data_IF_573980194468
#
_entry.id   IF_573980194468
#
_cell.length_a   1.000
_cell.length_b   1.000
_cell.length_c   1.000
_cell.angle_alpha   90.00
_cell.angle_beta   90.00
_cell.angle_gamma   90.00
#
_symmetry.space_group_name_H-M   'P 1'
#
loop_
_entity.id
_entity.type
_entity.pdbx_description
1 polymer ?
#
# COMPACT_ATOMS: atom_id res chain seq x y z
N UNK A 1 -80.73 25.12 10.16
CA UNK A 1 -79.54 24.85 10.66
C UNK A 1 -79.33 23.28 11.10
N UNK A 2 -78.36 22.96 10.40
CA UNK A 2 -78.23 21.10 9.92
C UNK A 2 -76.89 21.09 11.17
N UNK A 3 -77.20 20.50 12.26
CA UNK A 3 -76.50 20.01 13.46
C UNK A 3 -75.56 19.31 12.80
N UNK A 4 -74.18 19.56 12.94
CA UNK A 4 -72.91 17.98 12.87
C UNK A 4 -73.50 17.05 14.03
N UNK A 5 -73.23 15.93 13.09
CA UNK A 5 -73.61 14.65 13.79
C UNK A 5 -72.08 14.50 14.25
N UNK A 6 -71.50 14.60 15.55
CA UNK A 6 -70.42 13.48 16.03
C UNK A 6 -70.21 11.99 15.87
N UNK A 7 -68.78 12.28 14.79
CA UNK A 7 -68.12 10.60 14.30
C UNK A 7 -67.78 9.96 15.85
N UNK A 8 -68.57 8.55 15.75
CA UNK A 8 -67.79 7.91 17.07
C UNK A 8 -66.49 7.72 17.39
N UNK A 9 -65.52 8.09 18.70
CA UNK A 9 -64.40 8.00 19.08
C UNK A 9 -63.98 6.08 18.72
N UNK A 10 -65.09 5.43 18.92
CA UNK A 10 -63.67 3.93 18.51
C UNK A 10 -63.85 3.91 16.93
N UNK A 11 -64.55 4.63 15.51
CA UNK A 11 -63.96 4.61 14.66
C UNK A 11 -62.89 5.52 14.21
N UNK A 12 -62.35 6.71 14.91
CA UNK A 12 -61.34 7.47 14.87
C UNK A 12 -60.10 6.94 15.67
N UNK A 13 -60.28 5.59 16.10
CA UNK A 13 -59.15 5.35 17.21
C UNK A 13 -59.05 4.15 16.48
N UNK A 14 -59.57 3.15 15.67
CA UNK A 14 -59.46 2.08 14.69
C UNK A 14 -58.90 2.67 13.56
N UNK A 15 -59.12 3.93 13.17
CA UNK A 15 -58.09 4.88 11.99
C UNK A 15 -57.15 4.76 12.25
N UNK A 16 -56.92 5.37 13.13
CA UNK A 16 -55.26 5.98 13.84
C UNK A 16 -55.13 4.78 13.83
N UNK A 17 -55.07 3.15 14.45
CA UNK A 17 -54.50 2.16 14.65
C UNK A 17 -54.13 1.57 13.15
N UNK A 18 -54.70 1.65 12.42
CA UNK A 18 -54.21 0.78 11.09
C UNK A 18 -53.47 2.09 9.99
N UNK A 19 -53.62 3.54 10.33
CA UNK A 19 -51.98 4.14 10.20
C UNK A 19 -51.15 3.64 10.46
N UNK A 20 -50.93 3.80 11.96
CA UNK A 20 -50.09 3.29 12.56
C UNK A 20 -49.78 1.69 12.08
N UNK A 21 -50.29 1.04 12.11
CA UNK A 21 -49.99 -0.19 11.47
C UNK A 21 -49.09 -0.49 10.07
N UNK A 22 -49.95 0.46 9.11
CA UNK A 22 -49.51 1.06 7.62
C UNK A 22 -48.12 1.38 7.89
N UNK A 23 -47.67 2.71 8.73
CA UNK A 23 -46.52 3.07 9.33
C UNK A 23 -45.37 2.45 9.29
N UNK A 24 -46.30 1.17 9.93
CA UNK A 24 -44.70 0.39 10.38
C UNK A 24 -44.21 -0.38 9.16
N UNK A 25 -45.49 -1.06 8.65
CA UNK A 25 -45.19 -2.14 7.61
C UNK A 25 -44.12 -1.33 6.57
N UNK A 26 -44.75 0.49 5.81
CA UNK A 26 -43.55 1.29 5.28
C UNK A 26 -42.39 0.59 5.93
N UNK A 27 -42.14 1.71 6.95
CA UNK A 27 -40.90 1.36 7.70
C UNK A 27 -39.84 -0.18 7.51
N UNK A 28 -40.93 -1.05 7.85
CA UNK A 28 -40.10 -2.61 7.70
C UNK A 28 -39.99 -2.65 6.11
N UNK A 29 -40.35 -2.52 5.03
CA UNK A 29 -40.24 -2.57 3.91
C UNK A 29 -39.09 -1.34 3.25
N UNK A 30 -39.24 -0.11 4.08
CA UNK A 30 -38.01 0.38 3.58
C UNK A 30 -36.88 0.22 4.15
N UNK A 31 -36.74 -0.58 5.21
CA UNK A 31 -35.44 -1.43 5.87
C UNK A 31 -35.10 -2.47 5.41
N UNK A 32 -35.73 -3.30 4.20
CA UNK A 32 -35.70 -4.58 4.01
C UNK A 32 -35.00 -3.83 2.40
N UNK A 33 -35.46 -2.70 1.75
CA UNK A 33 -35.03 -2.37 0.70
C UNK A 33 -33.76 -1.37 0.90
N UNK A 34 -33.46 -1.06 1.53
CA UNK A 34 -31.91 -0.22 2.23
C UNK A 34 -30.83 -1.23 2.44
N UNK A 35 -31.09 -2.30 3.52
CA UNK A 35 -30.38 -3.40 3.23
C UNK A 35 -29.69 -4.40 2.42
N UNK A 36 -31.12 -4.59 1.18
CA UNK A 36 -30.61 -5.15 0.09
C UNK A 36 -30.33 -4.57 -1.04
N UNK A 37 -29.91 -3.11 -0.81
CA UNK A 37 -29.37 -1.71 -1.26
C UNK A 37 -27.98 -2.25 -1.17
N UNK A 38 -28.19 -1.85 0.53
CA UNK A 38 -26.33 -2.37 0.84
C UNK A 38 -25.66 -3.54 0.46
N UNK A 39 -26.45 -4.60 0.39
CA UNK A 39 -26.18 -5.60 -0.02
C UNK A 39 -25.71 -5.91 -1.07
N UNK A 40 -26.34 -5.60 -2.67
CA UNK A 40 -26.29 -5.59 -3.42
C UNK A 40 -24.97 -4.26 -3.89
N UNK A 41 -25.47 -3.30 -3.44
CA UNK A 41 -23.56 -2.37 -3.33
C UNK A 41 -22.14 -2.82 -2.77
N UNK A 42 -22.15 -3.80 -1.47
CA UNK A 42 -21.60 -4.78 -0.85
C UNK A 42 -21.16 -5.75 -1.97
N UNK A 43 -21.90 -6.13 -2.97
CA UNK A 43 -21.50 -6.95 -3.97
C UNK A 43 -21.44 -6.19 -5.12
N UNK A 44 -21.24 -5.38 -5.36
CA UNK A 44 -20.97 -4.68 -6.54
C UNK A 44 -19.30 -4.03 -5.96
N UNK A 45 -18.78 -3.80 -4.86
CA UNK A 45 -17.83 -3.22 -4.55
C UNK A 45 -16.83 -4.71 -4.44
N UNK A 46 -17.71 -6.00 -4.58
CA UNK A 46 -16.57 -6.89 -4.52
C UNK A 46 -16.45 -7.06 -6.26
N UNK A 47 -16.17 -6.19 -7.16
CA UNK A 47 -16.06 -6.48 -8.41
C UNK A 47 -15.92 -8.16 -8.55
N UNK A 48 -16.16 -8.57 -10.23
CA UNK A 48 -16.36 -10.01 -10.66
C UNK A 48 -15.22 -10.99 -11.03
N UNK A 49 -13.87 -10.01 -10.55
CA UNK A 49 -13.04 -11.14 -11.13
C UNK A 49 -11.84 -11.33 -9.11
N UNK A 50 -12.59 -10.80 -8.10
CA UNK A 50 -12.25 -10.99 -6.60
C UNK A 50 -11.80 -12.81 -6.61
N UNK A 51 -10.29 -12.72 -6.87
CA UNK A 51 -9.44 -13.84 -6.66
C UNK A 51 -9.43 -13.84 -4.78
N UNK A 52 -10.55 -14.83 -4.36
CA UNK A 52 -11.10 -15.02 -2.82
C UNK A 52 -9.93 -15.87 -2.24
N UNK A 53 -9.36 -15.50 -1.51
CA UNK A 53 -8.63 -16.23 -0.67
C UNK A 53 -8.40 -17.42 -0.09
N UNK A 54 -9.84 -17.92 0.51
CA UNK A 54 -10.25 -19.23 0.22
C UNK A 54 -10.43 -19.92 -0.17
N UNK A 55 -10.17 -19.69 -1.70
CA UNK A 55 -10.09 -20.70 -2.86
C UNK A 55 -8.77 -20.94 -2.92
N UNK A 56 -7.47 -19.98 -2.31
CA UNK A 56 -5.58 -20.56 -2.11
C UNK A 56 -5.52 -21.61 -1.87
N UNK A 57 -4.74 -22.46 -2.90
CA UNK A 57 -4.26 -23.61 -2.51
C UNK A 57 -2.73 -23.60 -2.21
N UNK A 58 -2.11 -23.54 -1.13
CA UNK A 58 -0.73 -23.60 -0.48
C UNK A 58 -0.12 -24.70 -1.26
N UNK A 59 0.86 -24.52 -2.26
CA UNK A 59 1.69 -25.02 -2.66
C UNK A 59 2.91 -25.44 -1.54
N UNK A 60 4.03 -24.07 -1.40
CA UNK A 60 4.91 -24.23 -0.47
C UNK A 60 5.02 -22.84 0.55
N UNK A 61 5.65 -23.24 1.33
CA UNK A 61 6.23 -21.44 2.12
C UNK A 61 7.22 -20.96 2.16
N UNK A 62 7.50 -19.79 1.01
CA UNK A 62 8.99 -19.36 0.64
C UNK A 62 9.35 -18.58 1.85
N UNK A 63 8.96 -17.68 2.43
CA UNK A 63 9.83 -17.01 3.97
C UNK A 63 8.71 -17.12 5.09
N UNK A 64 9.39 -17.06 6.21
CA UNK A 64 8.88 -17.23 7.57
C UNK A 64 9.72 -16.45 8.59
N UNK A 65 9.09 -15.10 8.87
CA UNK A 65 9.87 -14.22 9.57
C UNK A 65 8.94 -14.34 11.15
N UNK A 66 8.99 -13.50 11.74
CA UNK A 66 8.05 -12.74 12.92
C UNK A 66 7.33 -11.89 12.50
N UNK A 67 7.61 -10.64 11.38
CA UNK A 67 7.11 -10.30 10.77
C UNK A 67 6.64 -10.40 9.23
N UNK A 68 6.46 -11.37 8.83
CA UNK A 68 6.52 -11.63 7.11
C UNK A 68 5.90 -13.00 7.02
N UNK A 69 5.33 -13.52 6.66
CA UNK A 69 5.18 -14.84 5.62
C UNK A 69 4.54 -15.01 4.43
N UNK A 70 5.30 -15.03 3.53
CA UNK A 70 5.39 -15.54 2.05
C UNK A 70 4.83 -16.66 1.37
N UNK A 71 4.08 -16.94 0.81
CA UNK A 71 3.26 -18.41 0.30
C UNK A 71 3.41 -18.54 -1.14
N UNK A 72 3.45 -19.65 -1.31
CA UNK A 72 3.36 -19.66 -3.31
C UNK A 72 1.97 -21.09 -3.67
N UNK A 73 1.60 -20.37 -3.71
CA UNK A 73 -0.22 -21.37 -4.28
C UNK A 73 -0.77 -20.68 -5.59
N UNK A 74 -1.78 -21.49 -5.70
CA UNK A 74 -2.52 -21.92 -6.99
C UNK A 74 -4.20 -21.24 -6.47
N UNK A 75 -5.62 -21.11 -7.16
CA UNK A 75 -6.43 -20.95 -7.20
C UNK A 75 -7.18 -21.98 -7.50
N UNK A 76 -8.41 -22.42 -6.64
CA UNK A 76 -8.85 -23.75 -7.26
C UNK A 76 -9.95 -23.17 -8.36
N UNK A 77 -10.09 -22.00 -8.44
CA UNK A 77 -10.85 -21.59 -9.87
C UNK A 77 -9.88 -21.49 -11.28
N UNK A 78 -9.09 -21.53 -11.23
CA UNK A 78 -7.70 -21.16 -12.51
C UNK A 78 -7.56 -22.33 -13.00
N UNK A 79 -8.12 -22.40 -14.27
CA UNK A 79 -7.98 -23.61 -15.32
C UNK A 79 -6.81 -23.69 -16.12
N UNK A 80 -5.41 -22.73 -15.84
CA UNK A 80 -4.26 -22.85 -16.46
C UNK A 80 -3.52 -22.99 -14.85
N UNK A 81 -4.07 -22.73 -13.96
CA UNK A 81 -2.83 -23.69 -12.47
C UNK A 81 -1.99 -22.46 -12.12
N UNK A 82 -2.40 -21.06 -12.94
CA UNK A 82 -1.12 -20.00 -12.69
C UNK A 82 -0.53 -19.79 -11.12
N UNK A 83 0.78 -19.47 -10.62
CA UNK A 83 1.29 -19.70 -9.63
C UNK A 83 0.75 -17.98 -9.25
N UNK A 84 0.46 -18.31 -7.99
CA UNK A 84 0.40 -17.04 -6.73
C UNK A 84 1.54 -16.90 -6.01
N UNK A 85 2.27 -15.44 -5.69
CA UNK A 85 2.62 -15.55 -4.36
C UNK A 85 2.08 -14.56 -3.24
N UNK A 86 1.42 -14.86 -2.48
CA UNK A 86 0.82 -13.99 -0.63
C UNK A 86 1.75 -14.09 -0.14
N UNK A 87 1.96 -12.93 0.23
CA UNK A 87 2.93 -11.94 1.09
C UNK A 87 2.05 -11.27 2.29
N UNK A 88 1.91 -11.85 3.78
CA UNK A 88 1.47 -11.42 4.85
C UNK A 88 2.00 -11.25 5.46
N UNK A 89 2.34 -9.44 5.61
CA UNK A 89 3.01 -8.79 6.99
C UNK A 89 2.57 -8.16 7.75
N UNK A 90 2.96 -8.30 9.90
CA UNK A 90 2.16 -7.13 10.34
C UNK A 90 2.35 -5.97 9.74
N UNK A 91 0.89 -5.25 9.76
CA UNK A 91 1.03 -3.92 9.65
C UNK A 91 1.45 -3.19 10.64
N UNK A 92 1.13 -1.77 9.94
CA UNK A 92 2.11 -0.46 11.12
C UNK A 92 0.99 -0.47 12.15
N UNK A 93 1.48 0.04 13.62
CA UNK A 93 0.39 -0.26 14.49
C UNK A 93 -0.22 1.40 14.46
N UNK A 94 -1.33 1.53 14.59
CA UNK A 94 -2.28 3.17 14.54
C UNK A 94 -2.34 3.24 15.78
N UNK A 95 -2.43 4.43 15.86
CA UNK A 95 -2.47 5.18 17.11
C UNK A 95 -4.23 5.30 17.30
N UNK A 96 -4.90 5.40 16.34
CA UNK A 96 -6.48 6.08 16.23
C UNK A 96 -7.43 5.14 17.01
N UNK A 97 -6.50 3.86 17.10
CA UNK A 97 -7.37 2.94 17.71
C UNK A 97 -6.79 2.76 19.46
N UNK A 98 -6.26 3.28 20.04
CA UNK A 98 -5.29 2.52 21.47
C UNK A 98 -6.18 2.29 22.03
N UNK A 99 -7.13 2.68 22.64
CA UNK A 99 -8.62 2.52 23.86
C UNK A 99 -8.69 0.95 23.31
N UNK A 100 -9.31 0.97 22.07
CA UNK A 100 -9.46 -0.59 22.30
C UNK A 100 -8.49 -1.73 22.03
N UNK A 101 -7.36 -1.16 21.82
CA UNK A 101 -6.42 -1.99 21.63
C UNK A 101 -6.02 -2.38 23.63
N UNK A 102 -5.63 -1.18 24.46
CA UNK A 102 -5.72 -1.65 25.47
C UNK A 102 -6.43 -1.76 26.17
N UNK A 103 -7.71 -2.40 25.76
CA UNK A 103 -8.70 -2.53 26.36
C UNK A 103 -8.40 -4.03 26.23
N UNK A 104 -8.16 -4.98 25.39
CA UNK A 104 -7.72 -6.02 25.32
C UNK A 104 -6.63 -6.61 25.71
N UNK A 105 -5.87 -5.80 26.02
CA UNK A 105 -4.46 -6.14 26.85
C UNK A 105 -3.96 -6.60 27.88
N UNK A 106 -3.81 -7.45 28.33
CA UNK A 106 -3.32 -8.08 30.00
C UNK A 106 -1.93 -8.54 30.12
N UNK A 107 -1.63 -7.16 30.97
CA UNK A 107 -0.06 -7.43 31.23
C UNK A 107 0.55 -8.36 32.70
N UNK A 108 1.46 -9.26 32.97
CA UNK A 108 1.48 -9.93 33.82
C UNK A 108 2.90 -9.71 33.58
N UNK A 109 3.28 -9.36 35.25
CA UNK A 109 4.59 -9.26 35.85
C UNK A 109 5.34 -10.49 36.17
N UNK A 110 7.01 -9.87 35.60
CA UNK A 110 7.68 -11.40 35.26
C UNK A 110 8.77 -11.45 35.82
N UNK A 111 9.11 -9.74 36.81
CA UNK A 111 10.02 -9.87 37.44
C UNK A 111 10.41 -9.13 38.28
N UNK A 112 10.91 -9.26 39.66
CA UNK A 112 10.95 -8.48 41.04
C UNK A 112 11.70 -7.45 40.91
N UNK A 113 10.86 -6.25 39.50
CA UNK A 113 11.88 -5.00 39.13
C UNK A 113 10.60 -4.39 38.73
N UNK A 114 9.55 -4.14 38.93
CA UNK A 114 8.48 -3.07 38.41
C UNK A 114 8.52 -3.26 36.78
N UNK A 115 8.79 -4.56 36.21
CA UNK A 115 8.85 -4.75 35.15
C UNK A 115 7.84 -5.47 34.29
N UNK A 116 6.86 -5.16 33.89
CA UNK A 116 5.86 -5.65 33.36
C UNK A 116 6.02 -6.42 31.88
N UNK A 117 5.25 -7.20 31.69
CA UNK A 117 5.60 -7.83 30.39
C UNK A 117 3.57 -8.46 29.73
N UNK A 118 3.12 -7.67 28.34
CA UNK A 118 1.78 -7.69 27.84
C UNK A 118 1.88 -8.98 27.01
N UNK A 119 0.54 -10.08 27.06
CA UNK A 119 0.50 -10.89 26.49
C UNK A 119 -1.17 -9.78 25.72
N UNK A 120 -1.02 -9.57 24.52
CA UNK A 120 -2.24 -9.31 23.69
C UNK A 120 -2.51 -10.57 23.34
N UNK A 121 -4.19 -10.36 23.32
CA UNK A 121 -4.74 -11.22 22.55
C UNK A 121 -4.52 -11.61 20.71
N UNK A 122 -4.55 -12.81 20.86
CA UNK A 122 -3.78 -13.33 19.50
C UNK A 122 -5.27 -12.21 18.09
N UNK A 123 -5.89 -12.07 18.61
CA UNK A 123 -6.96 -11.49 17.98
C UNK A 123 -6.74 -9.84 17.53
N UNK A 124 -5.68 -9.28 17.50
CA UNK A 124 -5.08 -8.33 17.71
C UNK A 124 -3.79 -7.95 16.76
N UNK A 125 -3.47 -8.41 15.86
CA UNK A 125 -2.91 -8.22 14.37
C UNK A 125 -3.07 -7.92 13.52
N UNK A 126 -3.44 -6.44 12.77
CA UNK A 126 -3.76 -6.19 11.90
C UNK A 126 -2.79 -6.74 11.01
N UNK A 127 -2.98 -7.23 9.88
CA UNK A 127 -1.83 -7.73 8.62
C UNK A 127 -2.05 -6.86 7.51
N UNK A 128 -0.95 -6.67 6.82
CA UNK A 128 -1.09 -5.88 5.38
C UNK A 128 -1.04 -7.24 4.89
N UNK A 129 -1.66 -7.75 3.76
CA UNK A 129 -1.79 -8.49 2.87
C UNK A 129 -1.61 -8.20 0.98
N UNK A 130 -0.56 -8.90 0.56
CA UNK A 130 -0.11 -8.34 -0.64
C UNK A 130 -0.39 -9.62 -1.59
N UNK A 131 -0.94 -9.67 -2.83
CA UNK A 131 -0.90 -10.54 -3.79
C UNK A 131 -0.41 -10.24 -4.88
N UNK A 132 0.63 -11.13 -5.61
CA UNK A 132 1.03 -11.41 -6.77
C UNK A 132 0.33 -12.27 -7.63
N UNK A 133 -0.15 -12.30 -8.93
CA UNK A 133 -0.83 -13.06 -9.57
C UNK A 133 -0.74 -12.67 -11.00
N UNK A 134 -0.53 -13.30 -12.00
CA UNK A 134 0.03 -14.64 -12.08
C UNK A 134 1.65 -14.45 -11.70
N UNK A 135 2.66 -15.04 -11.16
CA UNK A 135 3.48 -14.69 -10.48
C UNK A 135 4.32 -15.65 -11.30
N UNK A 136 5.81 -14.99 -11.83
CA UNK A 136 6.97 -15.45 -12.21
C UNK A 136 7.64 -16.27 -11.30
N UNK A 137 8.58 -16.91 -11.72
CA UNK A 137 9.66 -17.78 -11.23
C UNK A 137 10.68 -16.35 -10.13
N UNK A 138 10.77 -15.09 -10.80
CA UNK A 138 11.47 -14.43 -10.68
C UNK A 138 10.27 -13.48 -8.97
N UNK A 139 9.54 -13.50 -9.62
CA UNK A 139 8.23 -13.32 -8.32
C UNK A 139 8.89 -14.45 -6.76
N UNK A 140 8.98 -15.91 -7.38
CA UNK A 140 8.86 -16.53 -6.24
C UNK A 140 9.99 -16.39 -5.69
N UNK A 141 11.21 -16.77 -6.67
CA UNK A 141 12.76 -16.64 -5.52
C UNK A 141 12.77 -14.81 -5.01
N UNK A 142 12.43 -13.96 -5.45
CA UNK A 142 12.11 -12.73 -4.60
C UNK A 142 11.65 -12.50 -2.98
N UNK A 143 10.69 -13.91 -3.09
CA UNK A 143 9.63 -14.14 -1.91
C UNK A 143 10.04 -14.92 -1.01
N UNK A 144 11.04 -15.82 -1.86
CA UNK A 144 12.08 -17.34 -1.32
C UNK A 144 12.83 -16.37 -0.34
N UNK A 145 12.91 -17.63 1.29
CA UNK A 145 13.79 -16.90 2.24
C UNK A 145 15.46 -17.51 1.35
N UNK A 146 16.11 -16.29 1.44
CA UNK A 146 17.47 -16.17 0.96
C UNK A 146 18.65 -15.64 2.03
N UNK A 147 19.81 -16.41 1.62
CA UNK A 147 21.09 -16.42 2.27
C UNK A 147 21.52 -15.01 1.35
N UNK A 148 21.62 -14.20 2.30
CA UNK A 148 22.70 -12.57 1.91
C UNK A 148 24.07 -13.05 2.18
N UNK A 149 24.87 -12.43 1.35
CA UNK A 149 26.27 -12.46 0.89
C UNK A 149 26.75 -11.24 0.59
N UNK A 150 27.57 -10.85 1.55
CA UNK A 150 28.64 -9.50 0.92
C UNK A 150 29.46 -9.65 -0.03
N UNK A 151 29.26 -8.85 -1.46
CA UNK A 151 30.13 -8.87 -2.42
C UNK A 151 30.64 -7.66 -2.72
N UNK A 152 32.13 -7.81 -3.19
CA UNK A 152 32.94 -6.55 -3.63
C UNK A 152 33.09 -7.21 -5.08
N UNK A 153 32.58 -5.49 -5.52
CA UNK A 153 32.09 -5.70 -7.14
C UNK A 153 33.37 -4.94 -7.71
N UNK A 154 34.31 -5.03 -8.75
CA UNK A 154 35.51 -4.37 -9.13
C UNK A 154 34.96 -3.90 -10.59
N UNK A 155 35.77 -2.91 -10.62
CA UNK A 155 34.76 -2.45 -12.38
C UNK A 155 35.26 -3.46 -13.33
N UNK A 156 36.47 -4.27 -12.98
CA UNK A 156 36.30 -5.52 -14.50
C UNK A 156 35.35 -6.39 -13.73
N UNK A 157 34.82 -7.02 -12.74
CA UNK A 157 34.04 -7.94 -12.28
C UNK A 157 32.69 -7.13 -12.99
N UNK A 158 32.18 -5.86 -12.64
CA UNK A 158 31.32 -5.05 -13.38
C UNK A 158 30.86 -5.38 -14.76
N UNK A 159 32.19 -5.27 -15.80
CA UNK A 159 32.41 -4.78 -17.16
C UNK A 159 31.96 -6.69 -17.60
N UNK A 160 32.77 -7.61 -16.81
CA UNK A 160 32.23 -8.49 -17.25
C UNK A 160 31.63 -9.66 -17.09
N UNK A 161 31.38 -9.44 -15.97
CA UNK A 161 29.96 -10.41 -15.78
C UNK A 161 28.80 -9.54 -14.75
N UNK A 162 28.84 -8.32 -14.52
CA UNK A 162 27.13 -7.80 -14.09
C UNK A 162 26.31 -7.01 -15.15
N UNK A 163 27.55 -6.39 -15.87
CA UNK A 163 27.11 -5.56 -17.15
C UNK A 163 26.28 -6.85 -17.82
N UNK A 164 27.38 -7.65 -18.44
CA UNK A 164 26.57 -9.04 -19.16
C UNK A 164 25.14 -9.56 -18.85
N UNK A 165 25.02 -9.15 -16.95
CA UNK A 165 23.74 -10.05 -16.81
C UNK A 165 23.03 -8.80 -16.90
N UNK A 166 23.26 -7.64 -16.88
CA UNK A 166 22.28 -6.63 -16.78
C UNK A 166 21.81 -6.04 -18.55
N UNK A 167 22.80 -6.61 -19.32
CA UNK A 167 22.55 -6.95 -20.71
C UNK A 167 21.22 -7.40 -21.51
N UNK A 168 21.27 -8.70 -20.79
CA UNK A 168 20.54 -9.56 -21.06
C UNK A 168 18.92 -9.33 -20.35
N UNK A 169 19.25 -8.25 -19.82
CA UNK A 169 17.77 -8.21 -19.31
C UNK A 169 16.39 -7.28 -20.12
N UNK A 170 15.13 -8.24 -20.27
CA UNK A 170 14.66 -7.73 -21.78
C UNK A 170 13.70 -6.72 -21.47
N UNK A 171 13.45 -5.54 -22.76
CA UNK A 171 13.19 -4.40 -21.80
C UNK A 171 11.86 -3.84 -21.67
N UNK A 172 11.05 -5.64 -21.98
CA UNK A 172 9.60 -5.42 -21.20
C UNK A 172 9.87 -5.44 -20.01
N UNK A 173 10.53 -6.16 -19.14
CA UNK A 173 10.63 -5.80 -17.42
C UNK A 173 10.64 -4.13 -17.10
N UNK A 174 11.24 -3.76 -17.77
CA UNK A 174 11.05 -2.04 -17.73
C UNK A 174 10.18 -1.47 -18.22
N UNK A 175 9.01 -2.05 -18.89
CA UNK A 175 7.80 -1.49 -19.25
C UNK A 175 6.46 -1.13 -18.33
N UNK A 176 6.71 -1.13 -17.06
CA UNK A 176 6.05 -0.73 -16.53
C UNK A 176 6.26 0.87 -15.61
N UNK A 177 7.68 0.54 -15.90
CA UNK A 177 8.45 1.96 -15.69
C UNK A 177 7.87 3.29 -16.88
N UNK A 178 8.17 2.69 -18.05
CA UNK A 178 8.25 2.95 -19.45
C UNK A 178 6.52 3.80 -19.81
N UNK A 179 5.78 3.05 -18.65
CA UNK A 179 3.98 3.35 -18.78
C UNK A 179 3.82 4.41 -18.00
N UNK A 180 4.80 4.55 -16.64
CA UNK A 180 4.80 5.84 -16.29
C UNK A 180 5.36 6.78 -16.49
N UNK A 181 6.66 6.97 -16.99
CA UNK A 181 7.06 8.05 -18.14
C UNK A 181 6.33 8.59 -19.41
N UNK A 182 5.35 7.30 -19.72
CA UNK A 182 4.53 7.77 -21.04
C UNK A 182 3.08 8.31 -20.54
N UNK A 183 3.15 8.06 -19.31
CA UNK A 183 1.26 8.72 -18.48
C UNK A 183 0.58 7.89 -19.35
N UNK A 184 1.10 6.66 -19.49
CA UNK A 184 -0.11 5.47 -19.32
C UNK A 184 -0.90 4.67 -18.65
N UNK A 185 0.38 4.78 -17.51
CA UNK A 185 -0.02 4.44 -15.82
C UNK A 185 0.10 5.17 -15.33
N UNK A 186 -0.53 5.64 -13.67
CA UNK A 186 -0.32 6.40 -12.42
C UNK A 186 -0.04 7.74 -12.57
N UNK A 187 -0.76 8.07 -13.53
CA UNK A 187 -0.28 9.61 -13.84
C UNK A 187 -0.82 10.59 -12.90
N UNK A 188 -2.04 10.22 -11.96
CA UNK A 188 -2.80 10.86 -11.40
C UNK A 188 -1.92 11.07 -10.33
N UNK A 189 -0.98 10.08 -9.87
CA UNK A 189 -0.26 10.45 -8.57
C UNK A 189 1.37 10.71 -8.73
N UNK A 190 1.64 11.67 -10.00
CA UNK A 190 2.46 12.27 -9.93
C UNK A 190 2.25 13.62 -8.91
N UNK A 191 3.45 14.16 -8.79
CA UNK A 191 3.67 14.76 -7.44
C UNK A 191 4.06 15.89 -8.56
N UNK A 192 5.19 15.68 -8.81
CA UNK A 192 6.11 16.73 -9.38
C UNK A 192 6.87 16.22 -11.13
N UNK A 193 6.96 17.11 -12.68
CA UNK A 193 7.55 16.17 -13.04
C UNK A 193 8.52 17.46 -13.82
N UNK A 194 9.53 17.09 -14.41
CA UNK A 194 10.20 18.14 -15.29
C UNK A 194 10.39 17.05 -16.71
N UNK A 195 9.78 18.05 -17.19
CA UNK A 195 9.73 17.01 -18.58
C UNK A 195 11.09 16.92 -19.73
N UNK A 196 12.30 17.86 -19.34
CA UNK A 196 13.03 17.60 -20.05
C UNK A 196 14.08 15.87 -20.04
N UNK A 197 14.21 15.83 -21.23
CA UNK A 197 14.53 14.11 -21.56
C UNK A 197 16.15 13.69 -21.13
N UNK A 198 16.39 14.53 -20.84
CA UNK A 198 17.84 14.37 -20.07
C UNK A 198 18.15 14.62 -18.57
N UNK A 199 18.05 15.88 -17.98
CA UNK A 199 18.15 16.42 -16.94
C UNK A 199 16.99 16.63 -16.12
N UNK A 200 16.03 15.82 -16.59
CA UNK A 200 14.33 15.76 -15.91
C UNK A 200 14.01 14.44 -15.42
N UNK A 201 12.81 14.28 -14.77
CA UNK A 201 12.40 13.40 -14.24
C UNK A 201 10.80 13.53 -13.39
N UNK A 202 10.22 12.11 -13.64
CA UNK A 202 9.00 11.95 -12.16
C UNK A 202 9.12 11.88 -10.79
N UNK A 203 8.20 12.18 -9.92
CA UNK A 203 8.44 12.12 -9.11
C UNK A 203 7.02 11.52 -8.36
N UNK A 204 7.23 10.81 -7.84
CA UNK A 204 5.35 9.94 -7.23
C UNK A 204 5.79 8.77 -6.07
N UNK A 205 5.07 8.80 -5.63
CA UNK A 205 4.69 7.97 -4.34
C UNK A 205 4.76 6.29 -5.01
N UNK A 206 5.79 5.61 -3.88
CA UNK A 206 6.07 4.61 -4.23
C UNK A 206 4.65 3.92 -3.13
N UNK A 207 4.41 2.19 -3.60
CA UNK A 207 3.54 1.39 -3.70
C UNK A 207 3.71 0.94 -2.05
N UNK A 208 4.67 1.46 -1.39
CA UNK A 208 4.96 1.15 0.19
C UNK A 208 4.44 2.43 1.20
N UNK A 209 4.07 3.20 0.44
CA UNK A 209 3.65 4.08 1.07
C UNK A 209 2.05 4.70 0.74
N UNK A 210 1.11 3.82 0.89
CA UNK A 210 -0.40 3.79 0.82
C UNK A 210 -0.69 4.90 0.95
N UNK A 211 -1.13 6.06 2.46
CA UNK A 211 -1.53 7.14 3.00
C UNK A 211 -0.97 8.05 3.00
N UNK A 212 -1.47 9.33 2.22
CA UNK A 212 -0.92 9.94 1.73
C UNK A 212 -0.77 10.91 3.49
N UNK A 213 -1.55 10.47 4.24
CA UNK A 213 -1.98 11.51 5.66
C UNK A 213 -0.28 11.25 6.61
N UNK A 214 0.08 9.91 6.19
CA UNK A 214 1.12 9.31 7.32
C UNK A 214 2.59 9.75 6.36
N UNK A 215 2.99 11.23 6.94
CA UNK A 215 3.69 11.62 6.67
C UNK A 215 5.49 10.69 7.38
N UNK A 216 4.92 9.88 8.02
CA UNK A 216 6.22 9.11 9.18
C UNK A 216 6.49 8.02 8.10
N UNK A 217 5.53 7.74 7.21
CA UNK A 217 5.74 6.32 6.57
C UNK A 217 6.26 7.23 4.62
N UNK A 218 6.37 8.44 4.55
CA UNK A 218 6.45 8.99 3.01
C UNK A 218 7.48 8.65 2.60
N UNK A 219 6.83 7.97 1.55
CA UNK A 219 8.32 7.30 0.68
C UNK A 219 7.54 7.35 -0.89
N UNK A 220 8.74 8.41 -1.73
CA UNK A 220 9.05 8.17 -3.18
C UNK A 220 9.65 7.71 -3.84
N UNK A 221 9.40 7.96 -5.68
CA UNK A 221 10.09 7.28 -6.32
C UNK A 221 10.21 8.78 -6.74
N UNK A 222 11.83 8.83 -7.87
CA UNK A 222 12.48 9.44 -8.58
C UNK A 222 12.83 8.61 -9.98
N UNK A 223 11.84 9.32 -11.17
CA UNK A 223 12.63 8.21 -12.28
C UNK A 223 12.44 8.93 -13.42
N UNK A 224 14.12 8.86 -13.34
CA UNK A 224 15.04 10.10 -14.56
C UNK A 224 13.69 9.47 -16.10
N UNK A 225 13.89 10.44 -16.74
CA UNK A 225 13.17 10.65 -18.14
C UNK A 225 14.42 9.80 -19.29
N UNK A 226 15.90 9.59 -18.76
CA UNK A 226 17.01 9.26 -19.68
C UNK A 226 16.43 7.72 -19.81
N UNK A 227 16.02 7.09 -20.18
CA UNK A 227 15.99 5.54 -20.69
C UNK A 227 17.35 5.04 -20.46
N UNK A 228 18.65 5.82 -20.78
CA UNK A 228 19.71 4.83 -21.12
C UNK A 228 20.42 4.79 -19.98
N UNK A 229 19.99 5.49 -18.95
CA UNK A 229 20.75 5.18 -17.48
C UNK A 229 20.29 3.86 -16.46
N UNK A 230 21.00 2.80 -16.25
CA UNK A 230 20.23 1.74 -15.69
C UNK A 230 20.21 1.79 -14.09
N UNK A 231 21.78 2.30 -13.84
CA UNK A 231 22.46 2.50 -12.03
C UNK A 231 23.15 3.12 -12.18
N UNK A 232 23.58 3.36 -11.09
CA UNK A 232 25.20 4.70 -10.48
C UNK A 232 25.71 4.00 -11.24
N UNK A 233 26.26 3.09 -11.54
CA UNK A 233 27.44 2.88 -12.70
C UNK A 233 27.47 3.49 -14.04
N UNK A 234 26.82 3.45 -14.38
CA UNK A 234 25.85 4.89 -15.88
C UNK A 234 26.33 6.32 -15.69
N UNK A 235 26.21 6.88 -14.37
CA UNK A 235 26.06 7.85 -13.95
C UNK A 235 27.98 8.78 -13.84
N UNK A 236 28.10 9.83 -14.48
CA UNK A 236 29.23 10.15 -14.79
C UNK A 236 29.13 12.00 -14.08
N UNK A 237 30.24 12.66 -14.62
CA UNK A 237 30.28 14.10 -14.33
C UNK A 237 29.18 15.57 -15.52
N UNK A 238 28.85 14.53 -16.47
CA UNK A 238 27.62 15.38 -17.36
C UNK A 238 26.08 15.17 -16.44
N UNK A 239 26.09 13.73 -15.87
CA UNK A 239 24.80 13.89 -15.20
C UNK A 239 24.40 14.55 -13.81
N UNK A 240 25.56 16.02 -13.34
CA UNK A 240 25.43 16.95 -12.11
C UNK A 240 24.27 17.60 -12.10
N UNK A 241 23.75 17.69 -13.84
CA UNK A 241 22.82 18.89 -13.73
C UNK A 241 21.05 18.08 -13.22
N UNK A 242 21.36 16.80 -13.87
CA UNK A 242 20.16 15.96 -13.67
C UNK A 242 20.02 15.51 -11.69
N UNK A 243 21.07 15.05 -11.30
CA UNK A 243 20.82 14.86 -9.92
C UNK A 243 21.02 16.28 -8.90
N UNK A 244 21.74 16.96 -9.47
CA UNK A 244 20.94 18.43 -8.74
C UNK A 244 19.45 18.70 -9.23
N UNK A 245 18.85 18.47 -9.85
CA UNK A 245 17.45 18.74 -10.28
C UNK A 245 16.76 17.60 -9.37
N UNK A 246 16.79 16.29 -9.85
CA UNK A 246 16.40 15.80 -8.35
C UNK A 246 16.41 15.74 -7.15
N UNK A 247 17.28 16.32 -6.73
CA UNK A 247 17.59 16.50 -5.11
C UNK A 247 16.89 18.39 -4.72
N UNK A 248 17.21 19.54 -5.48
CA UNK A 248 16.32 20.63 -5.55
C UNK A 248 14.96 20.42 -5.52
N UNK A 249 14.50 19.97 -6.68
CA UNK A 249 13.07 20.19 -7.02
C UNK A 249 12.28 18.71 -6.10
N UNK A 250 13.19 17.87 -5.61
CA UNK A 250 12.38 16.81 -5.16
C UNK A 250 11.83 17.77 -3.67
N UNK A 251 13.68 18.45 -3.20
CA UNK A 251 13.44 19.02 -1.81
C UNK A 251 12.03 19.97 -1.48
N UNK A 252 12.11 20.95 -2.42
CA UNK A 252 10.98 22.21 -2.76
C UNK A 252 9.93 21.33 -2.78
N UNK A 253 9.33 20.43 -3.75
CA UNK A 253 8.00 20.12 -3.62
C UNK A 253 7.62 19.47 -2.45
N UNK A 254 8.14 18.56 -2.03
CA UNK A 254 8.21 18.06 -0.81
C UNK A 254 7.71 18.79 0.57
N UNK A 255 8.63 19.82 0.82
CA UNK A 255 8.27 21.19 1.64
C UNK A 255 6.94 21.97 1.00
N UNK A 256 6.86 22.44 0.03
CA UNK A 256 5.59 23.16 -0.53
C UNK A 256 4.10 21.99 -0.41
N UNK A 257 4.42 20.62 -0.76
CA UNK A 257 3.17 20.11 -0.83
C UNK A 257 2.71 19.63 0.50
N UNK A 258 3.88 18.73 1.47
CA UNK A 258 3.63 18.06 2.31
C UNK A 258 4.17 19.00 3.36
N UNK A 259 4.91 19.95 3.76
CA UNK A 259 5.67 20.41 4.85
C UNK A 259 6.82 19.73 5.01
N UNK A 260 7.55 18.54 4.39
CA UNK A 260 8.36 18.27 5.01
C UNK A 260 9.64 19.03 4.96
N UNK A 261 10.49 19.45 5.96
CA UNK A 261 11.60 19.91 6.03
C UNK A 261 13.03 19.19 5.25
N UNK A 262 13.45 19.41 4.10
CA UNK A 262 14.90 18.92 4.13
C UNK A 262 15.55 18.13 4.70
N UNK A 263 16.14 18.67 6.00
CA UNK A 263 16.47 17.54 7.03
C UNK A 263 15.85 16.52 7.65
N UNK A 264 14.61 16.46 7.35
CA UNK A 264 13.87 15.05 7.30
C UNK A 264 14.09 13.79 6.12
N UNK A 265 14.43 14.14 5.73
CA UNK A 265 14.79 13.61 3.91
C UNK A 265 16.10 13.08 3.68
N UNK A 266 15.62 11.65 3.95
CA UNK A 266 16.93 10.47 3.64
C UNK A 266 16.98 10.54 1.90
N UNK A 267 17.71 10.83 0.89
CA UNK A 267 17.96 10.53 -0.41
C UNK A 267 19.17 9.31 -0.98
N UNK A 268 18.76 8.23 -1.50
CA UNK A 268 20.17 7.32 -1.77
C UNK A 268 19.33 6.37 -3.37
N UNK A 269 20.44 6.13 -3.37
CA UNK A 269 20.23 5.18 -4.64
C UNK A 269 20.98 3.73 -4.35
N UNK A 270 19.79 3.04 -5.07
CA UNK A 270 19.80 1.27 -4.53
C UNK A 270 21.46 0.64 -5.17
N UNK A 271 22.24 0.45 -5.12
CA UNK A 271 23.07 -0.63 -5.49
C UNK A 271 23.12 -2.49 -4.73
N UNK A 272 22.61 -3.18 -5.73
CA UNK A 272 22.29 -3.35 -7.04
C UNK A 272 20.54 -2.89 -6.98
N UNK A 273 20.11 -1.97 -7.47
CA UNK A 273 18.95 -1.90 -7.67
C UNK A 273 17.74 -2.96 -8.45
N UNK A 274 16.28 -2.47 -8.24
CA UNK A 274 15.45 -4.08 -8.24
C UNK A 274 15.39 -4.27 -9.75
N UNK A 275 15.39 -2.66 -10.16
CA UNK A 275 15.15 -2.78 -11.94
C UNK A 275 16.15 -1.85 -12.09
N UNK A 276 16.79 -1.74 -13.64
CA UNK A 276 17.57 -1.15 -14.19
C UNK A 276 17.06 -0.35 -14.75
N UNK A 277 16.39 0.84 -14.06
CA UNK A 277 16.39 2.30 -15.16
C UNK A 277 16.57 3.05 -13.47
N UNK A 278 17.38 4.03 -14.06
CA UNK A 278 17.85 4.80 -12.48
C UNK A 278 16.50 5.47 -12.48
N UNK A 279 16.65 5.11 -10.58
CA UNK A 279 15.55 5.99 -9.79
C UNK A 279 16.13 6.55 -8.71
N UNK A 280 15.67 7.15 -8.18
CA UNK A 280 16.03 7.72 -6.47
C UNK A 280 15.20 6.86 -5.76
N UNK A 281 15.77 6.81 -4.41
CA UNK A 281 14.31 6.29 -3.35
C UNK A 281 14.35 7.38 -2.43
N UNK A 282 13.54 7.73 -1.60
CA UNK A 282 13.10 8.59 -0.87
C UNK A 282 12.92 7.62 0.09
N UNK A 283 12.92 7.84 1.78
CA UNK A 283 12.81 7.38 2.93
C UNK A 283 12.48 8.73 4.19
N UNK A 284 11.16 8.83 4.39
CA UNK A 284 11.63 9.83 5.72
C UNK A 284 12.06 9.48 7.00
N UNK A 285 13.01 10.00 7.71
CA UNK A 285 12.74 9.43 9.14
C UNK A 285 12.24 10.41 9.74
N UNK A 286 11.11 10.08 11.12
CA UNK A 286 11.03 10.66 12.38
C UNK A 286 11.15 11.60 12.44
N UNK A 287 9.94 12.55 13.07
CA UNK A 287 9.82 14.08 13.58
C UNK A 287 10.28 13.28 15.31
N UNK A 288 11.93 13.83 14.86
CA UNK A 288 12.18 14.13 16.85
C UNK A 288 11.55 15.54 16.64
N UNK A 289 11.37 15.58 17.62
CA UNK A 289 10.41 17.25 17.62
C UNK A 289 8.52 17.43 17.89
N UNK A 290 8.35 16.58 18.77
CA UNK A 290 6.90 17.35 19.62
C UNK A 290 7.63 18.75 19.99
N UNK A 291 6.91 20.02 19.79
CA UNK A 291 6.86 20.90 20.57
C UNK A 291 6.26 20.59 21.71
N UNK A 292 7.46 20.13 23.18
CA UNK A 292 6.63 20.20 24.16
C UNK A 292 5.15 21.38 24.30
N UNK A 293 4.33 21.12 23.93
CA UNK A 293 3.32 21.59 25.08
C UNK A 293 3.49 21.89 26.45
N UNK A 294 3.33 23.19 26.64
CA UNK A 294 3.54 24.07 28.02
C UNK A 294 2.32 24.20 27.82
#
# INVERSE_FOLDING_TARGET
MYIGIPVPDSLAKKHKMLQQVGHLAVRAALIVVVLSGLWLWRRSIVGTESKRLKDFNLVRVLKRTDKELALLGTFKGDSHKKEAVLVIQTAAMDSGSLDRLLAGMSLHEILVSDTFQGAVTRDIKPYKVNLIYPATEAHVMKHTDQNFHMVVETKEVYETITKAFIDSIHAEKMQWVYNILDHKSESERIIYEDVNPRDGFILLPDFKWSDPANLESLYCLAIVHDRSLRSIRDLTASHLRLLRNIRDSSLEVLKTKYGVDSSFVRMYFHYQPTYYHLHHVKMTFGRSGLPYLG
#
